data_IF_445893299853
#
_entry.id   IF_445893299853
#
_cell.length_a   1.000
_cell.length_b   1.000
_cell.length_c   1.000
_cell.angle_alpha   90.00
_cell.angle_beta   90.00
_cell.angle_gamma   90.00
#
_symmetry.space_group_name_H-M   'P 1'
#
loop_
_entity.id
_entity.type
_entity.pdbx_description
1 polymer ?
#
# COMPACT_ATOMS: atom_id res chain seq x y z
N UNK A 1 45.79 -51.54 21.95
CA UNK A 1 46.08 -50.27 21.56
C UNK A 1 45.78 -49.93 20.06
N UNK A 2 44.26 -49.77 20.38
CA UNK A 2 43.66 -49.62 18.80
C UNK A 2 43.15 -48.00 19.01
N UNK A 3 43.96 -46.76 17.89
CA UNK A 3 43.73 -45.54 17.48
C UNK A 3 42.21 -45.46 16.82
N UNK A 4 41.61 -44.67 18.04
CA UNK A 4 40.10 -44.59 17.67
C UNK A 4 40.35 -43.42 16.09
N UNK A 5 39.01 -43.41 15.57
CA UNK A 5 38.86 -42.69 14.51
C UNK A 5 39.20 -41.21 14.93
N UNK A 6 39.94 -40.41 14.27
CA UNK A 6 39.87 -38.93 13.80
C UNK A 6 38.01 -38.67 13.91
N UNK A 7 37.54 -37.58 14.90
CA UNK A 7 36.72 -36.88 14.43
C UNK A 7 36.49 -35.75 13.68
N UNK A 8 36.19 -35.87 12.30
CA UNK A 8 35.91 -35.08 11.71
C UNK A 8 35.14 -34.05 11.89
N UNK A 9 35.71 -32.86 12.22
CA UNK A 9 35.68 -31.65 12.50
C UNK A 9 33.96 -30.80 11.34
N UNK A 10 33.35 -30.41 12.02
CA UNK A 10 31.87 -29.93 11.56
C UNK A 10 32.53 -28.79 10.50
N UNK A 11 31.63 -28.71 9.28
CA UNK A 11 31.63 -27.56 8.29
C UNK A 11 31.71 -26.63 9.05
N UNK A 12 32.69 -25.60 8.79
CA UNK A 12 32.25 -24.32 8.84
C UNK A 12 31.20 -23.41 8.98
N UNK A 13 30.08 -22.95 9.78
CA UNK A 13 28.61 -22.65 9.75
C UNK A 13 28.69 -21.07 9.29
N UNK A 14 29.46 -20.56 8.81
CA UNK A 14 29.58 -19.22 8.58
C UNK A 14 29.13 -18.94 7.09
N UNK A 15 27.84 -18.85 6.79
CA UNK A 15 27.28 -18.79 5.09
C UNK A 15 28.04 -17.36 4.63
N UNK A 16 28.25 -16.53 5.39
CA UNK A 16 28.55 -15.09 4.84
C UNK A 16 29.91 -14.91 5.23
N UNK A 17 30.62 -13.87 4.42
CA UNK A 17 31.55 -13.88 4.33
C UNK A 17 32.15 -12.70 4.88
N UNK A 18 33.06 -12.84 6.05
CA UNK A 18 33.90 -12.18 6.78
C UNK A 18 34.34 -11.10 6.76
N UNK A 19 33.89 -10.06 7.89
CA UNK A 19 34.35 -8.65 7.62
C UNK A 19 35.35 -7.85 6.91
N UNK A 20 36.54 -8.97 7.58
CA UNK A 20 38.35 -8.91 7.07
C UNK A 20 38.04 -9.75 5.71
N UNK A 21 37.11 -10.16 4.94
CA UNK A 21 37.32 -10.68 3.44
C UNK A 21 37.62 -9.38 2.50
N UNK A 22 38.25 -9.18 1.48
CA UNK A 22 38.54 -8.35 0.81
C UNK A 22 37.33 -8.44 -0.63
N UNK A 23 36.26 -9.46 -0.36
CA UNK A 23 35.09 -9.19 -1.13
C UNK A 23 34.09 -8.80 -0.26
N UNK A 24 33.83 -8.56 0.76
CA UNK A 24 33.43 -7.91 2.28
C UNK A 24 33.62 -6.34 1.80
N UNK A 25 34.83 -6.00 1.55
CA UNK A 25 35.50 -4.76 1.32
C UNK A 25 34.80 -4.26 -0.16
N UNK A 26 35.21 -5.11 -1.19
CA UNK A 26 34.91 -4.67 -2.63
C UNK A 26 33.38 -4.69 -2.58
N UNK A 27 32.10 -5.71 -2.00
CA UNK A 27 30.96 -5.41 -1.95
C UNK A 27 30.12 -4.00 -1.36
N UNK A 28 30.75 -3.84 0.03
CA UNK A 28 31.00 -2.55 0.93
C UNK A 28 31.33 -1.11 0.10
N UNK A 29 32.05 -1.21 -0.98
CA UNK A 29 33.01 0.01 -1.67
C UNK A 29 31.85 0.21 -2.81
N UNK A 30 31.39 -1.22 -3.77
CA UNK A 30 29.75 -1.03 -4.52
C UNK A 30 28.66 0.17 -3.95
N UNK A 31 28.17 -0.48 -2.44
CA UNK A 31 27.27 -0.44 -1.61
C UNK A 31 27.31 1.38 -1.79
N UNK A 32 27.76 1.73 -1.29
CA UNK A 32 28.82 3.33 -0.97
C UNK A 32 28.48 3.86 -1.95
N UNK A 33 29.19 3.61 -3.50
CA UNK A 33 28.89 4.09 -4.70
C UNK A 33 27.67 4.15 -4.74
N UNK A 34 26.81 2.88 -4.80
CA UNK A 34 25.73 3.21 -5.20
C UNK A 34 24.44 3.89 -4.61
N UNK A 35 24.56 4.10 -3.25
CA UNK A 35 23.96 5.21 -2.21
C UNK A 35 24.74 6.51 -2.34
N UNK A 36 25.48 6.67 -2.74
CA UNK A 36 26.14 8.41 -3.12
C UNK A 36 25.23 8.65 -4.68
N UNK A 37 25.49 7.53 -5.75
CA UNK A 37 24.68 7.77 -6.99
C UNK A 37 22.99 7.95 -7.25
N UNK A 38 23.19 7.09 -5.96
CA UNK A 38 21.01 7.32 -6.08
C UNK A 38 20.61 8.76 -5.12
N UNK A 39 21.60 9.23 -4.25
CA UNK A 39 21.26 10.20 -3.38
C UNK A 39 21.56 11.82 -4.99
N UNK A 40 22.82 11.56 -5.64
CA UNK A 40 23.19 12.44 -6.67
C UNK A 40 21.81 12.48 -7.42
N UNK A 41 21.51 11.40 -8.24
CA UNK A 41 20.13 11.42 -9.16
C UNK A 41 19.04 11.90 -8.22
N UNK A 42 18.80 11.71 -6.82
CA UNK A 42 17.97 12.33 -6.68
C UNK A 42 18.05 14.25 -6.30
N UNK A 43 18.75 14.64 -5.98
CA UNK A 43 19.29 16.13 -6.76
C UNK A 43 18.75 16.52 -7.66
N UNK A 44 19.26 15.76 -8.54
CA UNK A 44 19.58 16.18 -10.20
C UNK A 44 17.81 16.13 -10.76
N UNK A 45 16.89 15.42 -9.80
CA UNK A 45 15.79 15.15 -10.45
C UNK A 45 14.92 16.40 -10.85
N UNK A 46 13.66 16.39 -11.75
CA UNK A 46 12.70 16.93 -12.29
C UNK A 46 12.20 16.94 -11.03
N UNK A 47 11.18 17.88 -10.89
CA UNK A 47 9.82 18.14 -9.88
C UNK A 47 9.49 16.00 -9.46
N UNK A 48 9.40 16.26 -8.09
CA UNK A 48 9.02 15.06 -7.70
C UNK A 48 7.89 15.08 -6.50
N UNK A 49 6.80 14.54 -6.65
CA UNK A 49 5.40 14.38 -5.58
C UNK A 49 5.22 13.14 -4.87
N UNK A 50 5.36 13.24 -3.69
CA UNK A 50 5.21 12.15 -2.45
C UNK A 50 3.63 12.01 -2.14
N UNK A 51 2.94 11.49 -1.85
CA UNK A 51 1.50 11.37 -1.49
C UNK A 51 1.85 10.38 -0.06
N UNK A 52 1.76 11.00 1.03
CA UNK A 52 1.92 10.26 2.50
C UNK A 52 0.55 10.47 2.97
N UNK A 53 0.18 9.46 3.60
CA UNK A 53 -1.71 9.97 4.59
C UNK A 53 -2.18 11.13 3.99
N UNK A 54 -2.29 12.26 4.44
CA UNK A 54 -2.94 13.14 4.42
C UNK A 54 -2.54 14.21 3.42
N UNK A 55 -1.19 13.69 2.87
CA UNK A 55 -0.48 15.19 2.99
C UNK A 55 0.32 14.58 1.35
N UNK A 56 0.09 15.95 0.70
CA UNK A 56 1.46 15.40 -1.03
C UNK A 56 2.58 16.59 -0.35
N UNK A 57 3.94 15.99 -0.91
CA UNK A 57 4.52 16.71 -0.57
C UNK A 57 5.73 17.00 -2.18
N UNK A 58 5.72 17.99 -2.64
CA UNK A 58 6.34 17.98 -3.80
C UNK A 58 7.73 19.02 -3.44
N UNK A 59 8.74 17.72 -3.98
CA UNK A 59 10.36 18.72 -4.15
C UNK A 59 10.16 19.41 -5.30
N UNK A 60 10.94 20.54 -5.48
CA UNK A 60 11.25 21.06 -6.92
C UNK A 60 12.14 22.09 -6.77
N UNK A 61 13.74 21.97 -7.61
CA UNK A 61 14.45 23.09 -7.62
C UNK A 61 14.78 23.46 -5.85
N UNK A 62 15.09 22.81 -5.03
CA UNK A 62 15.59 22.27 -3.75
C UNK A 62 14.41 23.34 -3.37
N UNK A 63 13.31 23.64 -3.68
CA UNK A 63 12.05 23.56 -2.57
C UNK A 63 11.05 22.84 -2.31
N UNK A 64 11.13 22.61 -0.91
CA UNK A 64 9.70 21.62 -0.56
C UNK A 64 8.32 22.60 0.23
N UNK A 65 7.42 22.20 -0.83
CA UNK A 65 5.89 22.67 -1.22
C UNK A 65 5.33 21.12 -0.36
N UNK A 66 4.29 21.61 0.84
CA UNK A 66 3.47 20.53 1.18
C UNK A 66 1.88 20.93 1.37
N UNK A 67 1.07 20.16 0.45
CA UNK A 67 -0.37 20.55 0.34
C UNK A 67 -1.54 19.36 0.98
N UNK A 68 -3.02 19.32 0.75
CA UNK A 68 -3.16 18.42 1.62
C UNK A 68 -3.42 16.88 0.11
N UNK A 69 -3.32 15.81 0.71
CA UNK A 69 -4.14 14.88 -0.52
C UNK A 69 -5.54 14.76 0.18
N UNK A 70 -6.11 15.39 0.99
CA UNK A 70 -7.93 14.64 1.43
C UNK A 70 -7.83 15.63 2.46
N UNK A 71 -9.01 15.93 2.94
CA UNK A 71 -10.00 17.18 3.95
C UNK A 71 -10.23 16.13 5.00
N UNK A 72 -10.84 16.88 5.93
CA UNK A 72 -11.43 16.50 7.21
C UNK A 72 -12.89 14.80 6.74
N UNK A 73 -13.07 15.70 6.00
CA UNK A 73 -14.76 15.10 5.29
C UNK A 73 -14.48 13.17 4.74
N UNK A 74 -13.22 13.23 4.23
CA UNK A 74 -12.85 11.67 4.20
C UNK A 74 -12.67 10.94 5.40
N UNK A 75 -11.98 11.55 6.54
CA UNK A 75 -11.80 10.74 7.83
C UNK A 75 -13.28 10.44 8.66
N UNK A 76 -13.76 11.44 7.81
CA UNK A 76 -15.61 11.34 8.64
C UNK A 76 -16.33 10.34 7.80
N UNK A 77 -16.30 10.26 6.70
CA UNK A 77 -16.99 9.29 6.36
C UNK A 77 -16.11 7.81 6.15
N UNK A 78 -14.78 8.00 6.33
CA UNK A 78 -13.74 6.48 6.50
C UNK A 78 -14.57 6.03 7.91
N UNK A 79 -14.15 6.76 9.20
CA UNK A 79 -14.21 6.28 10.12
C UNK A 79 -15.67 5.49 10.47
N UNK A 80 -16.79 5.97 10.25
CA UNK A 80 -17.96 5.43 10.40
C UNK A 80 -18.01 4.49 9.25
N UNK A 81 -17.42 3.91 8.54
CA UNK A 81 -17.28 2.31 7.64
C UNK A 81 -16.36 1.38 8.39
N UNK A 82 -15.54 1.96 9.31
CA UNK A 82 -14.92 0.81 10.43
C UNK A 82 -15.82 0.51 11.23
N UNK A 83 -16.96 0.85 11.78
CA UNK A 83 -17.91 0.63 12.74
C UNK A 83 -18.56 -0.45 12.53
N UNK A 84 -18.71 -1.04 11.58
CA UNK A 84 -19.62 -2.58 10.96
C UNK A 84 -18.30 -3.43 10.93
N UNK A 85 -16.81 -2.85 10.49
CA UNK A 85 -15.98 -4.07 10.61
C UNK A 85 -15.49 -4.43 11.82
N UNK A 86 -15.50 -3.23 12.67
CA UNK A 86 -14.53 -3.49 14.11
C UNK A 86 -15.61 -4.26 14.96
N UNK A 87 -17.09 -4.28 14.68
CA UNK A 87 -17.87 -5.65 15.65
C UNK A 87 -17.99 -6.87 14.93
N UNK A 88 -17.84 -6.71 13.50
CA UNK A 88 -17.34 -8.09 13.18
C UNK A 88 -16.07 -9.06 13.32
N UNK A 89 -15.08 -8.21 13.70
CA UNK A 89 -13.82 -8.63 14.19
C UNK A 89 -13.66 -8.67 15.74
N UNK A 90 -14.94 -8.33 16.22
CA UNK A 90 -15.09 -8.13 17.26
C UNK A 90 -15.34 -9.59 17.85
N UNK A 91 -16.66 -10.30 17.35
CA UNK A 91 -17.54 -11.32 17.40
C UNK A 91 -17.59 -12.30 16.71
N UNK A 92 -16.85 -11.96 15.01
CA UNK A 92 -16.81 -13.44 14.51
C UNK A 92 -15.84 -14.44 15.18
N UNK A 93 -16.29 -15.85 14.89
CA UNK A 93 -15.72 -16.99 15.47
C UNK A 93 -16.08 -17.29 17.26
N UNK A 94 -17.00 -16.02 17.64
CA UNK A 94 -16.71 -16.33 19.35
C UNK A 94 -18.40 -17.20 18.85
N UNK A 95 -18.65 -18.08 20.14
CA UNK A 95 -19.75 -18.52 20.54
C UNK A 95 -19.42 -18.82 22.00
N UNK A 96 -20.82 -18.51 22.84
CA UNK A 96 -21.38 -18.34 24.28
C UNK A 96 -20.81 -17.39 24.31
N UNK A 97 -20.78 -16.94 26.09
CA UNK A 97 -20.96 -15.44 26.79
C UNK A 97 -19.54 -14.77 26.09
N UNK A 98 -19.68 -13.46 26.42
CA UNK A 98 -18.67 -12.57 25.88
C UNK A 98 -17.42 -12.76 27.35
N UNK A 99 -16.36 -12.92 26.96
CA UNK A 99 -14.86 -12.06 28.06
C UNK A 99 -15.52 -10.98 28.37
N UNK A 100 -14.67 -10.92 29.60
CA UNK A 100 -15.09 -8.81 30.32
C UNK A 100 -14.23 -8.25 29.41
N UNK A 101 -13.16 -8.12 28.74
CA UNK A 101 -12.80 -7.24 27.90
C UNK A 101 -12.91 -6.91 26.43
N UNK A 102 -13.65 -8.04 25.98
CA UNK A 102 -14.74 -8.19 24.94
C UNK A 102 -15.21 -6.80 25.11
N UNK A 103 -16.50 -7.29 26.17
CA UNK A 103 -17.39 -6.83 26.78
C UNK A 103 -17.20 -5.39 26.93
N UNK A 104 -16.07 -4.91 27.50
CA UNK A 104 -15.60 -3.67 28.03
C UNK A 104 -15.75 -2.78 26.60
N UNK A 105 -15.06 -3.53 25.72
CA UNK A 105 -14.47 -2.85 24.31
C UNK A 105 -15.82 -2.42 23.49
N UNK A 106 -16.45 -3.34 23.44
CA UNK A 106 -18.08 -3.04 22.78
C UNK A 106 -18.81 -2.23 23.47
N UNK A 107 -18.76 -2.40 24.78
CA UNK A 107 -19.53 -1.00 25.51
C UNK A 107 -18.83 0.41 25.25
N UNK A 108 -17.42 0.02 24.83
CA UNK A 108 -16.53 1.04 24.58
C UNK A 108 -17.10 1.54 23.60
N UNK A 109 -17.48 0.87 22.42
CA UNK A 109 -17.85 1.26 20.81
C UNK A 109 -19.56 1.93 20.88
N UNK A 110 -19.95 1.75 22.13
CA UNK A 110 -21.52 1.39 22.16
C UNK A 110 -21.45 3.47 22.39
N UNK A 111 -20.34 3.62 23.64
CA UNK A 111 -20.18 5.01 24.05
C UNK A 111 -20.00 6.04 22.90
N UNK A 112 -19.41 5.41 22.17
CA UNK A 112 -18.55 6.28 20.92
C UNK A 112 -19.36 6.30 19.66
N UNK A 113 -20.54 5.22 19.52
CA UNK A 113 -21.47 5.58 18.27
C UNK A 113 -22.42 6.52 18.92
N UNK A 114 -22.84 6.36 20.09
CA UNK A 114 -23.86 7.46 21.23
C UNK A 114 -23.55 8.86 20.64
N UNK A 115 -22.44 9.38 21.17
CA UNK A 115 -21.86 10.51 20.77
C UNK A 115 -21.58 11.21 19.58
N UNK A 116 -21.06 9.93 18.73
CA UNK A 116 -21.38 9.98 17.23
C UNK A 116 -22.30 10.47 16.88
N UNK A 117 -23.79 9.87 17.14
CA UNK A 117 -25.26 10.12 16.39
C UNK A 117 -25.52 11.60 16.95
N UNK A 118 -25.39 11.92 18.71
CA UNK A 118 -25.35 13.50 18.83
C UNK A 118 -24.62 14.29 18.05
N UNK A 119 -23.39 14.09 17.89
CA UNK A 119 -22.12 15.32 17.08
C UNK A 119 -22.79 15.13 15.56
N UNK A 120 -23.55 14.20 15.05
CA UNK A 120 -24.11 14.30 13.93
C UNK A 120 -24.04 15.41 12.48
N UNK A 121 -25.03 16.23 13.32
CA UNK A 121 -25.46 17.96 12.75
C UNK A 121 -24.56 18.73 12.53
N UNK A 122 -23.78 18.44 13.31
CA UNK A 122 -22.37 19.37 13.78
C UNK A 122 -21.43 19.10 12.22
N UNK A 123 -21.46 18.42 11.44
CA UNK A 123 -20.00 18.04 10.95
C UNK A 123 -20.49 18.69 9.82
N UNK A 124 -21.38 19.07 9.28
CA UNK A 124 -21.44 19.90 7.77
C UNK A 124 -21.15 18.46 6.77
N UNK A 125 -22.14 17.54 6.78
CA UNK A 125 -22.17 16.74 5.88
C UNK A 125 -24.03 17.08 5.24
N UNK A 126 -23.87 16.14 3.78
CA UNK A 126 -24.94 16.62 2.97
C UNK A 126 -25.84 15.72 3.74
N UNK A 127 -26.71 15.91 3.37
CA UNK A 127 -28.58 15.11 3.79
C UNK A 127 -28.08 14.02 3.85
N UNK A 128 -27.64 13.71 2.60
CA UNK A 128 -27.99 12.31 2.55
C UNK A 128 -26.82 11.51 3.00
N UNK A 129 -25.37 11.96 3.05
CA UNK A 129 -24.26 11.66 3.86
C UNK A 129 -24.61 12.01 5.40
N UNK A 130 -25.46 12.61 5.93
CA UNK A 130 -25.96 12.79 7.42
C UNK A 130 -26.81 11.45 7.32
N UNK A 131 -27.84 11.11 6.91
CA UNK A 131 -28.81 10.14 6.72
C UNK A 131 -28.18 8.52 6.56
N UNK A 132 -26.84 8.12 5.45
CA UNK A 132 -26.38 7.50 5.76
C UNK A 132 -25.33 7.05 6.77
N UNK A 133 -24.77 8.01 7.41
CA UNK A 133 -24.02 7.87 8.44
C UNK A 133 -24.86 7.27 9.63
N UNK A 134 -26.28 8.34 9.90
CA UNK A 134 -27.02 7.43 11.10
C UNK A 134 -27.29 6.35 10.42
N UNK A 135 -27.60 5.63 9.90
CA UNK A 135 -28.68 4.51 9.44
C UNK A 135 -27.44 3.38 9.60
N UNK A 136 -26.07 3.04 9.00
CA UNK A 136 -25.08 2.54 9.72
C UNK A 136 -24.67 2.36 11.31
N UNK A 137 -24.46 3.62 12.30
CA UNK A 137 -24.50 3.89 13.44
C UNK A 137 -26.08 3.65 14.10
N UNK A 138 -26.79 3.58 14.08
CA UNK A 138 -28.08 3.08 14.56
C UNK A 138 -28.44 1.55 14.43
N UNK A 139 -27.59 1.03 13.38
CA UNK A 139 -27.77 -0.72 12.97
C UNK A 139 -26.74 -1.10 13.56
N UNK A 140 -25.50 -0.50 13.79
CA UNK A 140 -24.36 -0.87 14.79
C UNK A 140 -24.51 -0.74 16.55
N UNK A 141 -25.74 0.60 16.39
CA UNK A 141 -25.74 0.19 17.90
C UNK A 141 -27.06 -1.18 18.06
N UNK A 142 -28.01 -1.05 17.60
CA UNK A 142 -28.76 -2.19 17.43
C UNK A 142 -28.33 -3.81 17.40
N UNK A 143 -26.95 -4.21 16.90
CA UNK A 143 -26.49 -5.27 17.52
C UNK A 143 -25.99 -5.26 18.62
N UNK A 144 -25.19 -4.28 18.74
CA UNK A 144 -24.51 -3.94 20.00
C UNK A 144 -25.21 -4.19 21.24
N UNK A 145 -26.45 -3.65 21.25
CA UNK A 145 -27.54 -3.75 22.23
C UNK A 145 -28.05 -5.45 22.32
N UNK A 146 -28.17 -5.78 21.85
CA UNK A 146 -28.58 -7.36 21.39
C UNK A 146 -27.28 -8.23 21.95
N UNK A 147 -25.95 -8.40 21.59
CA UNK A 147 -25.04 -8.60 22.35
C UNK A 147 -24.97 -8.82 23.65
N UNK A 148 -24.58 -7.35 23.59
CA UNK A 148 -24.55 -6.82 25.23
C UNK A 148 -25.42 -7.16 26.20
N UNK A 149 -26.84 -7.51 25.96
CA UNK A 149 -28.33 -7.41 26.41
C UNK A 149 -28.74 -9.52 26.56
N UNK A 150 -27.88 -9.97 25.95
CA UNK A 150 -27.43 -10.91 26.01
C UNK A 150 -26.67 -12.16 25.68
N UNK A 151 -26.86 -13.41 25.26
CA UNK A 151 -25.84 -14.54 25.55
C UNK A 151 -24.63 -13.90 23.80
N UNK A 152 -24.53 -13.22 23.28
CA UNK A 152 -23.96 -13.08 22.31
C UNK A 152 -24.42 -13.24 21.33
N UNK A 153 -24.28 -13.10 19.70
CA UNK A 153 -25.08 -13.17 18.07
C UNK A 153 -24.51 -14.02 17.75
N UNK A 154 -25.38 -14.86 16.71
CA UNK A 154 -25.26 -15.88 16.07
C UNK A 154 -24.72 -15.79 14.62
N UNK A 155 -23.72 -16.73 14.02
CA UNK A 155 -23.08 -16.14 12.67
C UNK A 155 -23.74 -15.97 11.48
N UNK A 156 -24.94 -16.62 11.39
CA UNK A 156 -26.04 -16.04 10.34
C UNK A 156 -26.59 -14.61 10.90
N UNK A 157 -26.69 -13.82 12.15
CA UNK A 157 -27.04 -12.73 12.32
C UNK A 157 -25.99 -11.41 12.50
N UNK A 158 -24.41 -11.94 12.28
CA UNK A 158 -23.86 -11.10 12.59
C UNK A 158 -23.22 -11.39 10.87
N UNK A 159 -23.36 -12.08 10.01
CA UNK A 159 -23.33 -12.11 8.15
C UNK A 159 -24.16 -11.19 7.53
N UNK A 160 -25.71 -11.58 8.27
CA UNK A 160 -26.98 -10.75 8.07
C UNK A 160 -26.54 -9.13 8.26
N UNK A 161 -26.51 -8.69 9.12
CA UNK A 161 -26.10 -7.40 9.58
C UNK A 161 -24.78 -6.78 8.97
N UNK A 162 -23.51 -7.79 8.61
CA UNK A 162 -22.61 -6.87 7.92
C UNK A 162 -23.02 -6.72 6.06
N UNK A 163 -23.49 -7.80 6.10
CA UNK A 163 -23.85 -7.66 4.67
C UNK A 163 -25.04 -5.99 4.15
N UNK A 164 -25.62 -6.42 5.43
CA UNK A 164 -26.82 -5.13 5.16
C UNK A 164 -26.10 -3.61 5.07
N UNK A 165 -24.91 -3.51 5.69
CA UNK A 165 -24.08 -2.37 5.33
C UNK A 165 -23.37 -2.14 4.64
N UNK A 166 -22.95 -3.28 3.62
CA UNK A 166 -22.40 -2.69 2.74
C UNK A 166 -22.65 -1.75 1.61
N UNK A 167 -23.65 -1.49 1.13
CA UNK A 167 -24.24 -0.46 -0.13
C UNK A 167 -24.17 0.93 0.85
N UNK A 168 -24.06 1.28 2.25
CA UNK A 168 -23.55 2.81 2.58
C UNK A 168 -22.25 2.69 2.90
N UNK A 169 -21.87 1.28 3.17
CA UNK A 169 -20.05 1.13 3.28
C UNK A 169 -19.76 2.05 1.86
N UNK A 170 -19.98 1.13 1.11
CA UNK A 170 -19.26 1.27 -0.20
C UNK A 170 -19.44 2.44 -1.09
N UNK A 171 -20.79 3.27 -0.60
CA UNK A 171 -20.87 4.85 -0.69
C UNK A 171 -20.05 5.77 0.29
N UNK A 172 -19.71 5.36 1.25
CA UNK A 172 -19.14 6.35 2.14
C UNK A 172 -17.53 6.24 1.32
N UNK A 173 -16.76 4.96 0.79
CA UNK A 173 -15.96 4.74 0.20
C UNK A 173 -15.96 5.64 -1.05
N UNK A 174 -16.55 5.86 -1.70
CA UNK A 174 -16.94 6.62 -3.21
C UNK A 174 -16.78 8.06 -2.56
N UNK A 175 -17.62 8.52 -1.76
CA UNK A 175 -17.76 9.94 -1.31
C UNK A 175 -16.01 10.39 -0.78
N UNK A 176 -15.43 9.39 -0.22
CA UNK A 176 -13.90 9.32 0.74
C UNK A 176 -13.13 9.60 -0.55
N UNK A 177 -13.21 8.50 -1.11
CA UNK A 177 -12.28 8.57 -2.89
C UNK A 177 -12.77 10.44 -3.43
N UNK A 178 -13.75 10.66 -3.53
CA UNK A 178 -13.96 11.70 -4.45
C UNK A 178 -13.17 12.78 -3.94
N UNK A 179 -13.61 13.20 -2.59
CA UNK A 179 -12.76 14.15 -1.29
C UNK A 179 -10.95 13.78 -1.37
N UNK A 180 -11.21 12.65 -1.73
CA UNK A 180 -9.12 12.46 -1.92
C UNK A 180 -8.64 13.21 -3.22
N UNK A 181 -10.13 12.67 -4.47
CA UNK A 181 -9.45 12.79 -5.92
C UNK A 181 -9.53 14.53 -6.30
N UNK A 182 -10.34 15.07 -5.60
CA UNK A 182 -10.78 16.21 -6.00
C UNK A 182 -9.67 17.28 -5.15
N UNK A 183 -9.11 16.60 -3.59
CA UNK A 183 -7.79 17.54 -2.80
C UNK A 183 -6.85 17.52 -3.64
N UNK A 184 -6.49 16.15 -4.05
CA UNK A 184 -5.06 16.06 -4.66
C UNK A 184 -5.01 16.58 -6.21
N UNK A 185 -5.85 16.47 -6.71
CA UNK A 185 -6.14 17.58 -8.36
C UNK A 185 -6.06 19.09 -7.93
N UNK A 186 -7.06 19.18 -7.04
CA UNK A 186 -6.98 20.85 -6.82
C UNK A 186 -5.62 21.51 -6.15
N UNK A 187 -4.63 20.73 -5.34
CA UNK A 187 -3.37 20.90 -4.86
C UNK A 187 -2.31 20.78 -6.11
N UNK A 188 -2.54 19.97 -6.83
CA UNK A 188 -1.66 19.47 -7.94
C UNK A 188 -1.37 20.76 -9.07
N UNK A 189 -3.07 20.86 -9.41
CA UNK A 189 -3.07 22.13 -10.43
C UNK A 189 -2.54 23.39 -10.76
N UNK A 190 -2.66 23.54 -9.08
CA UNK A 190 -1.94 24.57 -8.27
C UNK A 190 -0.49 24.72 -8.37
N UNK A 191 0.14 23.27 -8.43
CA UNK A 191 1.81 23.73 -8.57
C UNK A 191 1.85 23.65 -10.02
N UNK A 192 1.49 22.58 -10.43
CA UNK A 192 1.51 22.42 -12.33
C UNK A 192 1.32 23.61 -12.77
N UNK A 193 0.50 24.70 -12.24
CA UNK A 193 0.39 26.73 -12.91
C UNK A 193 1.65 26.90 -12.51
N UNK A 194 2.73 26.46 -11.86
CA UNK A 194 4.03 27.02 -11.23
C UNK A 194 5.20 26.85 -12.46
N UNK A 195 4.58 25.32 -13.26
CA UNK A 195 5.96 24.36 -13.52
C UNK A 195 6.46 24.99 -15.14
N UNK A 196 7.43 25.02 -15.25
CA UNK A 196 7.37 25.04 -17.23
C UNK A 196 7.14 23.63 -17.67
N UNK A 197 7.08 23.72 -19.18
CA UNK A 197 6.75 22.43 -19.70
C UNK A 197 7.56 20.80 -19.91
N UNK A 198 8.99 21.74 -19.57
CA UNK A 198 9.78 20.79 -19.41
C UNK A 198 9.73 19.80 -18.04
N UNK A 199 9.58 20.79 -16.85
CA UNK A 199 9.48 20.63 -15.36
C UNK A 199 7.93 19.04 -15.12
N UNK A 200 6.99 19.66 -16.25
CA UNK A 200 5.79 18.86 -16.34
C UNK A 200 6.12 17.76 -17.08
N UNK A 201 7.22 17.68 -18.11
CA UNK A 201 7.02 16.55 -18.77
C UNK A 201 8.14 15.22 -17.93
N UNK A 202 8.77 15.92 -16.83
CA UNK A 202 9.66 15.33 -16.24
C UNK A 202 9.08 14.83 -14.81
N UNK A 203 8.03 15.27 -14.15
CA UNK A 203 7.32 14.69 -12.93
C UNK A 203 6.85 13.77 -12.69
N UNK A 204 7.58 13.26 -11.50
CA UNK A 204 7.25 12.11 -11.12
C UNK A 204 6.33 11.91 -9.84
N UNK A 205 5.87 10.74 -9.15
CA UNK A 205 4.79 10.63 -8.31
C UNK A 205 5.22 9.17 -7.60
N UNK A 206 5.32 9.02 -6.27
CA UNK A 206 5.59 8.08 -5.27
C UNK A 206 4.30 7.80 -4.42
N UNK A 207 4.02 6.97 -3.96
CA UNK A 207 2.66 6.85 -2.91
C UNK A 207 2.97 5.95 -2.18
N UNK A 208 3.14 6.27 -0.39
CA UNK A 208 3.34 5.04 0.18
C UNK A 208 1.87 4.79 0.48
N UNK A 209 1.65 2.94 0.40
CA UNK A 209 0.72 2.34 0.32
C UNK A 209 1.17 0.94 1.20
N UNK A 210 -0.01 0.54 2.27
CA UNK A 210 0.18 -0.73 2.69
C UNK A 210 0.39 -2.15 0.96
N UNK A 211 1.21 -3.10 0.85
CA UNK A 211 1.18 -3.89 -0.15
C UNK A 211 -0.39 -4.64 -0.60
N UNK A 212 -1.03 -4.80 0.38
CA UNK A 212 -2.46 -5.80 0.35
C UNK A 212 -3.57 -4.46 -0.34
N UNK A 213 -3.32 -2.93 -0.17
CA UNK A 213 -3.98 -2.16 -0.66
C UNK A 213 -3.13 -1.56 -2.01
N UNK A 214 -2.35 -1.94 -2.41
CA UNK A 214 -2.07 -1.56 -3.94
C UNK A 214 -2.83 -1.79 -5.25
N UNK A 215 -3.74 -2.69 -5.41
CA UNK A 215 -4.26 -2.92 -6.98
C UNK A 215 -5.10 -1.94 -5.98
N UNK A 216 -5.56 -1.01 -7.38
CA UNK A 216 -6.84 -0.06 -7.61
C UNK A 216 -6.09 1.35 -6.16
N UNK A 217 -5.20 1.12 -5.94
CA UNK A 217 -5.12 2.66 -5.04
C UNK A 217 -5.73 3.86 -5.57
N UNK A 218 -6.55 4.53 -4.98
CA UNK A 218 -6.75 6.04 -5.34
C UNK A 218 -5.64 6.85 -5.65
N UNK A 219 -5.00 6.97 -5.15
CA UNK A 219 -3.28 7.84 -5.16
C UNK A 219 -2.84 7.48 -6.45
N UNK A 220 -2.48 6.19 -6.46
CA UNK A 220 -1.80 5.31 -7.32
C UNK A 220 -2.50 6.09 -8.84
N UNK A 221 -3.54 5.04 -8.92
CA UNK A 221 -4.93 5.54 -10.02
C UNK A 221 -5.11 6.83 -11.02
N UNK A 222 -5.25 7.91 -9.67
CA UNK A 222 -5.11 9.38 -9.91
C UNK A 222 -3.51 9.58 -10.67
N UNK A 223 -2.30 9.21 -9.89
CA UNK A 223 -1.56 10.17 -10.91
C UNK A 223 -0.76 9.57 -12.14
N UNK A 224 -1.18 7.83 -12.03
CA UNK A 224 -1.38 7.27 -13.62
C UNK A 224 -1.89 8.09 -14.25
N UNK A 225 -3.16 8.40 -13.86
CA UNK A 225 -4.42 8.96 -15.12
C UNK A 225 -3.35 10.38 -15.74
N UNK A 226 -3.02 11.01 -14.52
CA UNK A 226 -2.50 12.58 -14.53
C UNK A 226 -1.49 12.71 -14.97
N UNK A 227 -0.70 11.63 -15.24
CA UNK A 227 0.88 11.60 -15.62
C UNK A 227 0.84 10.91 -16.96
N UNK A 228 -0.04 10.40 -17.51
CA UNK A 228 -0.31 9.58 -18.85
C UNK A 228 0.24 8.57 -19.26
N UNK A 229 -0.02 7.68 -17.35
CA UNK A 229 0.95 6.20 -17.46
C UNK A 229 -0.46 5.30 -18.10
N UNK A 230 -0.38 4.29 -18.49
CA UNK A 230 -1.49 2.97 -18.29
C UNK A 230 -2.13 2.72 -17.36
N UNK A 231 -3.52 2.43 -17.34
CA UNK A 231 -4.47 2.68 -15.76
C UNK A 231 -5.43 1.34 -16.41
N UNK A 232 -5.09 0.73 -15.29
CA UNK A 232 -6.15 -0.64 -15.37
C UNK A 232 -7.16 -0.47 -14.39
N UNK A 233 -6.85 0.36 -13.67
CA UNK A 233 -7.91 0.84 -12.54
C UNK A 233 -7.67 -0.52 -11.18
N UNK A 234 -8.82 -1.20 -10.78
CA UNK A 234 -8.76 -2.36 -9.85
C UNK A 234 -7.92 -3.29 -10.41
N UNK A 235 -7.78 -3.63 -11.54
CA UNK A 235 -7.04 -4.89 -12.39
C UNK A 235 -5.52 -4.53 -12.50
N UNK A 236 -5.14 -3.47 -12.04
CA UNK A 236 -3.70 -3.01 -12.29
C UNK A 236 -2.84 -3.83 -11.10
N UNK A 237 -2.16 -4.89 -11.52
CA UNK A 237 -1.10 -5.38 -10.85
C UNK A 237 0.04 -4.35 -11.33
N UNK A 238 1.78 -5.15 -10.45
CA UNK A 238 2.39 -3.55 -10.80
C UNK A 238 3.35 -4.49 -12.48
N UNK A 239 2.86 -3.57 -13.76
CA UNK A 239 3.13 -3.92 -14.47
C UNK A 239 4.93 -2.92 -14.64
N UNK A 240 5.54 -3.89 -15.06
CA UNK A 240 7.30 -3.70 -15.24
C UNK A 240 7.27 -3.09 -16.11
N UNK A 241 7.07 -2.02 -16.66
CA UNK A 241 7.52 -1.37 -18.19
C UNK A 241 8.42 -0.40 -18.06
N UNK A 242 9.02 -0.07 -19.17
CA UNK A 242 10.62 1.07 -19.22
C UNK A 242 9.51 2.62 -19.09
N UNK A 243 10.24 3.03 -18.09
CA UNK A 243 10.06 4.80 -18.29
C UNK A 243 8.71 5.27 -17.21
N UNK A 244 8.72 4.29 -16.39
CA UNK A 244 7.48 4.78 -15.04
C UNK A 244 7.00 5.77 -14.76
N UNK A 245 6.45 6.07 -14.45
CA UNK A 245 6.07 7.77 -13.87
C UNK A 245 5.72 7.86 -12.60
N UNK A 246 5.23 6.42 -11.75
CA UNK A 246 4.53 6.65 -10.64
C UNK A 246 4.32 5.36 -10.59
N UNK A 247 5.58 5.46 -8.97
CA UNK A 247 5.89 4.40 -8.28
C UNK A 247 4.68 4.19 -6.82
N UNK A 248 4.81 2.83 -6.29
CA UNK A 248 4.43 2.37 -5.04
C UNK A 248 5.29 1.95 -4.15
N UNK A 249 5.15 2.73 -2.54
CA UNK A 249 6.46 2.19 -1.71
C UNK A 249 5.31 1.62 -0.74
N UNK A 250 6.08 -0.01 -0.30
CA UNK A 250 5.19 -1.22 0.61
C UNK A 250 5.51 -0.69 1.46
N UNK A 251 7.07 -0.24 1.77
CA UNK A 251 7.56 -1.01 3.15
C UNK A 251 7.96 0.72 3.97
N UNK A 252 7.13 1.58 3.47
CA UNK A 252 7.73 3.07 4.45
C UNK A 252 6.67 4.09 4.13
N UNK A 253 6.35 4.75 5.51
CA UNK A 253 5.65 5.85 5.17
C UNK A 253 6.81 7.25 5.01
N UNK A 254 8.08 7.27 5.24
CA UNK A 254 8.54 8.23 5.20
C UNK A 254 9.36 8.86 4.07
N UNK A 255 9.15 9.83 4.12
CA UNK A 255 9.19 11.31 3.04
C UNK A 255 10.51 11.15 2.09
N UNK A 256 11.85 10.39 3.08
CA UNK A 256 12.89 10.33 2.34
C UNK A 256 13.16 8.96 1.92
N UNK A 257 12.59 7.92 2.43
CA UNK A 257 12.33 6.40 1.81
C UNK A 257 11.56 6.77 0.82
N UNK A 258 10.75 7.19 0.65
CA UNK A 258 9.86 7.44 -1.12
C UNK A 258 10.63 8.11 -1.78
N UNK A 259 11.21 9.41 -1.91
CA UNK A 259 12.03 9.48 -2.65
C UNK A 259 13.80 8.76 -2.94
N UNK A 260 14.05 7.97 -1.80
CA UNK A 260 14.79 6.72 -2.38
C UNK A 260 14.54 5.88 -3.66
N UNK A 261 13.24 5.76 -2.91
CA UNK A 261 12.21 4.56 -3.70
C UNK A 261 12.31 4.72 -5.90
N UNK A 262 11.91 5.90 -5.52
CA UNK A 262 12.27 6.73 -7.00
C UNK A 262 13.47 6.92 -7.86
N UNK A 263 14.63 7.02 -6.71
CA UNK A 263 15.65 7.74 -7.40
C UNK A 263 16.80 6.30 -7.77
N UNK A 264 16.15 5.25 -6.68
CA UNK A 264 16.59 3.92 -7.13
C UNK A 264 16.13 3.31 -8.61
N UNK A 265 14.79 3.39 -8.49
CA UNK A 265 14.28 2.99 -9.82
C UNK A 265 14.74 3.62 -11.28
N UNK A 266 15.16 4.80 -11.07
CA UNK A 266 15.55 5.59 -12.23
C UNK A 266 17.22 5.21 -12.01
N UNK A 267 17.81 4.84 -11.22
CA UNK A 267 19.06 4.65 -11.24
C UNK A 267 19.47 2.71 -11.89
N UNK A 268 18.35 1.91 -11.31
CA UNK A 268 18.51 0.63 -12.32
C UNK A 268 17.94 0.67 -12.92
N UNK A 269 16.79 1.12 -13.89
CA UNK A 269 16.52 1.81 -15.24
C UNK A 269 17.38 1.77 -15.94
N UNK A 270 18.60 2.43 -15.42
CA UNK A 270 19.35 3.13 -16.08
C UNK A 270 20.66 1.80 -16.35
N UNK A 271 20.95 1.47 -15.17
CA UNK A 271 22.06 0.17 -15.07
C UNK A 271 21.21 -1.17 -15.88
N UNK A 272 20.36 -0.96 -15.75
CA UNK A 272 19.53 -2.52 -16.47
C UNK A 272 20.16 -2.23 -18.19
N UNK A 273 19.96 -0.79 -18.78
CA UNK A 273 19.93 -0.71 -19.89
C UNK A 273 21.51 -0.77 -20.74
N UNK A 274 22.24 -0.30 -19.73
CA UNK A 274 23.64 0.21 -19.79
C UNK A 274 24.45 -1.45 -20.21
N UNK A 275 23.67 -2.43 -18.97
CA UNK A 275 24.63 -3.81 -18.34
C UNK A 275 23.97 -4.65 -19.27
N UNK A 276 22.32 -4.97 -19.49
CA UNK A 276 21.77 -6.07 -19.70
C UNK A 276 20.59 -5.77 -21.18
N UNK A 277 21.55 -4.42 -21.80
CA UNK A 277 20.37 -4.06 -22.71
C UNK A 277 18.58 -3.77 -22.41
N UNK A 278 18.12 -4.46 -20.58
CA UNK A 278 17.07 -4.49 -20.20
C UNK A 278 16.90 -3.39 -19.73
N UNK A 279 15.81 -2.83 -19.41
CA UNK A 279 15.47 -1.53 -18.64
C UNK A 279 15.32 -1.95 -17.28
N UNK A 280 13.93 -2.99 -17.48
CA UNK A 280 13.41 -3.45 -16.10
C UNK A 280 14.56 -4.81 -15.18
N UNK A 281 15.94 -5.09 -16.39
CA UNK A 281 16.19 -6.13 -15.83
C UNK A 281 16.35 -6.37 -14.10
N UNK A 282 16.96 -4.91 -13.41
CA UNK A 282 17.12 -4.66 -12.06
C UNK A 282 15.69 -4.81 -11.29
N UNK A 283 14.55 -4.66 -11.77
CA UNK A 283 12.90 -5.39 -11.34
C UNK A 283 12.72 -6.62 -10.58
N UNK A 284 13.75 -7.68 -11.19
CA UNK A 284 13.64 -8.76 -11.25
C UNK A 284 14.92 -9.46 -10.31
N UNK A 285 14.92 -10.72 -10.00
CA UNK A 285 16.11 -10.81 -8.82
C UNK A 285 17.05 -11.34 -10.14
N UNK A 286 18.29 -10.81 -9.50
CA UNK A 286 19.71 -11.14 -10.71
C UNK A 286 19.83 -12.73 -10.94
N UNK A 287 19.61 -13.49 -10.09
CA UNK A 287 19.97 -15.02 -10.37
C UNK A 287 18.33 -15.73 -10.84
N UNK A 288 17.57 -14.96 -10.92
CA UNK A 288 16.35 -15.32 -11.50
C UNK A 288 16.17 -16.39 -12.76
N UNK A 289 16.78 -15.59 -13.68
CA UNK A 289 17.60 -16.68 -14.97
C UNK A 289 17.91 -17.90 -15.05
N UNK A 290 19.13 -17.93 -13.87
CA UNK A 290 19.76 -19.15 -13.52
C UNK A 290 18.91 -19.83 -12.71
N UNK A 291 18.18 -19.41 -11.82
CA UNK A 291 17.47 -20.17 -10.96
C UNK A 291 15.94 -21.13 -11.67
N UNK A 292 15.70 -20.56 -12.89
CA UNK A 292 14.74 -20.99 -13.22
C UNK A 292 15.31 -22.10 -14.48
N UNK A 293 16.24 -21.86 -14.82
CA UNK A 293 16.81 -23.17 -15.80
C UNK A 293 17.75 -24.37 -14.65
N UNK A 294 17.80 -23.74 -13.47
CA UNK A 294 18.59 -24.78 -12.80
C UNK A 294 17.38 -25.44 -12.16
N UNK A 295 15.99 -25.26 -11.56
CA UNK A 295 14.99 -26.06 -10.72
C UNK A 295 14.62 -26.41 -12.34
N UNK A 296 14.36 -25.88 -13.26
CA UNK A 296 13.92 -26.93 -14.62
C UNK A 296 14.29 -28.14 -14.72
N UNK A 297 15.53 -28.04 -14.69
CA UNK A 297 16.59 -29.41 -14.75
C UNK A 297 16.50 -30.18 -13.76
N UNK A 298 16.40 -29.51 -12.62
CA UNK A 298 16.71 -30.43 -11.22
C UNK A 298 14.93 -30.97 -10.84
N UNK A 299 13.69 -30.27 -11.57
CA UNK A 299 12.86 -30.93 -11.10
C UNK A 299 11.80 -31.45 -12.41
N UNK A 300 12.62 -31.11 -13.61
CA UNK A 300 11.64 -31.74 -15.10
C UNK A 300 10.34 -31.01 -14.90
N UNK A 301 10.75 -29.50 -14.26
CA UNK A 301 9.56 -28.79 -14.84
C UNK A 301 9.49 -27.28 -15.22
N UNK A 302 9.60 -26.65 -16.35
CA UNK A 302 9.62 -25.46 -16.94
C UNK A 302 8.53 -24.58 -16.10
N UNK A 303 8.89 -23.32 -16.17
CA UNK A 303 8.30 -21.87 -15.79
C UNK A 303 6.88 -22.37 -16.31
N UNK A 304 5.21 -22.06 -15.46
CA UNK A 304 4.49 -21.59 -16.19
C UNK A 304 4.06 -19.86 -16.19
N UNK A 305 3.89 -20.14 -17.86
CA UNK A 305 3.51 -18.43 -17.90
C UNK A 305 2.36 -17.82 -16.96
N UNK A 306 2.30 -16.38 -17.17
CA UNK A 306 1.00 -16.02 -16.35
C UNK A 306 -0.36 -16.47 -17.14
N UNK A 307 -1.63 -16.95 -16.14
CA UNK A 307 -2.49 -17.14 -17.01
C UNK A 307 -3.29 -15.96 -17.60
N UNK A 308 -3.40 -16.05 -19.11
CA UNK A 308 -4.18 -15.36 -19.99
C UNK A 308 -5.41 -15.66 -19.28
N UNK A 309 -6.43 -13.91 -19.12
CA UNK A 309 -7.81 -14.01 -18.66
C UNK A 309 -8.73 -14.32 -19.57
N UNK A 310 -8.29 -14.95 -20.74
CA UNK A 310 -9.19 -15.18 -21.67
C UNK A 310 -9.15 -16.90 -22.53
N UNK A 311 -8.13 -18.23 -22.13
CA UNK A 311 -8.57 -19.18 -21.64
C UNK A 311 -9.68 -20.12 -21.32
N UNK A 312 -10.74 -20.19 -21.66
CA UNK A 312 -11.35 -21.49 -21.21
C UNK A 312 -10.73 -22.67 -20.78
N UNK A 313 -11.17 -23.16 -19.57
CA UNK A 313 -10.85 -24.24 -19.00
C UNK A 313 -11.11 -25.22 -20.30
N UNK A 314 -10.16 -26.27 -20.58
CA UNK A 314 -11.21 -27.34 -21.65
C UNK A 314 -10.72 -28.35 -20.83
N UNK A 315 -11.86 -28.69 -20.05
CA UNK A 315 -11.81 -30.01 -19.28
C UNK A 315 -11.81 -31.65 -20.33
#
# INVERSE_FOLDING_TARGET
MAEGPAESAPPSAHAALESSDPLSALNMAFRDAYAARRDAILASMGPVIAQIDDLLILRRGGQRLVGPARTRRYHELKVVTHVPLALHVLLSGRRGELDAATRDRLSGIQRLISASLEGLERRGLSQEQSARQRRILEASAAILEQVLSGDGVSAEALSAYTRAQVPDILRNAEDAARDQIDTMHATIEAWKQQMTPEELARLRAVVAVSHTARPGNVAVQYFSVTLGENWEGRFDQEDLQPGKRVLASETSFDEAAAFSLLATHVLDASVGTRFFGEEIRLERDLLADAAERILARMFHKEPEPPATPDTPASG
#
